data_IF_121060950277
#
_entry.id   IF_121060950277
#
_cell.length_a   1.000
_cell.length_b   1.000
_cell.length_c   1.000
_cell.angle_alpha   90.00
_cell.angle_beta   90.00
_cell.angle_gamma   90.00
#
_symmetry.space_group_name_H-M   'P 1'
#
loop_
_entity.id
_entity.type
_entity.pdbx_description
1 polymer ?
#
# COMPACT_ATOMS: atom_id res chain seq x y z
N UNK A 1 3.88 30.57 -0.39
CA UNK A 1 5.59 29.65 0.35
C UNK A 1 6.09 28.41 0.23
N UNK A 2 5.11 27.45 -0.23
CA UNK A 2 5.58 26.08 -0.65
C UNK A 2 5.93 26.48 -2.18
N UNK A 3 5.15 27.22 -2.77
CA UNK A 3 5.54 27.07 -4.47
C UNK A 3 6.92 28.19 -4.76
N UNK A 4 7.38 29.35 -3.68
CA UNK A 4 8.46 29.60 -4.02
C UNK A 4 9.76 28.82 -4.05
N UNK A 5 9.29 27.95 -2.67
CA UNK A 5 10.82 27.14 -2.57
C UNK A 5 10.84 26.36 -3.31
N UNK A 6 9.56 25.71 -4.02
CA UNK A 6 9.72 24.91 -5.67
C UNK A 6 10.55 25.40 -6.39
N UNK A 7 10.28 26.43 -6.63
CA UNK A 7 10.95 27.38 -7.72
C UNK A 7 12.45 27.53 -7.74
N UNK A 8 12.63 28.22 -6.28
CA UNK A 8 14.27 28.11 -5.51
C UNK A 8 14.45 26.45 -6.02
N UNK A 9 14.07 25.41 -5.68
CA UNK A 9 14.73 24.18 -6.04
C UNK A 9 14.77 24.17 -7.39
N UNK A 10 14.03 23.97 -7.89
CA UNK A 10 14.45 23.90 -9.87
C UNK A 10 15.24 24.85 -10.49
N UNK A 11 15.41 25.58 -9.52
CA UNK A 11 16.57 26.59 -10.06
C UNK A 11 15.45 27.84 -11.05
N UNK A 12 14.33 28.02 -10.98
CA UNK A 12 13.27 28.96 -11.73
C UNK A 12 13.25 30.10 -10.88
N UNK A 13 13.99 30.75 -9.85
CA UNK A 13 13.72 31.83 -9.17
C UNK A 13 13.12 33.05 -10.46
N UNK A 14 13.73 33.24 -11.33
CA UNK A 14 12.95 34.46 -12.05
C UNK A 14 11.38 34.34 -12.43
N UNK A 15 10.64 33.08 -11.76
CA UNK A 15 9.19 33.11 -12.20
C UNK A 15 8.84 33.90 -10.73
N UNK A 16 9.56 33.97 -9.61
CA UNK A 16 9.09 34.17 -8.45
C UNK A 16 8.68 35.67 -8.47
N UNK A 17 7.22 35.91 -8.16
CA UNK A 17 6.89 37.27 -7.72
C UNK A 17 6.09 37.67 -9.40
N UNK A 18 6.21 36.67 -10.17
CA UNK A 18 5.55 36.71 -11.85
C UNK A 18 3.88 36.93 -11.82
N UNK A 19 3.07 37.41 -11.82
CA UNK A 19 1.98 37.32 -12.06
C UNK A 19 0.98 36.24 -12.02
N UNK A 20 1.72 35.64 -13.53
CA UNK A 20 1.61 34.32 -14.87
C UNK A 20 1.36 33.16 -13.76
N UNK A 21 2.47 33.25 -12.88
CA UNK A 21 2.59 32.57 -12.35
C UNK A 21 2.10 32.16 -10.59
N UNK A 22 1.43 33.04 -10.26
CA UNK A 22 0.67 33.43 -8.99
C UNK A 22 0.00 32.34 -7.91
N UNK A 23 -1.17 31.68 -9.17
CA UNK A 23 -1.69 30.54 -8.53
C UNK A 23 -1.10 29.18 -9.32
N UNK A 24 -0.35 29.41 -10.09
CA UNK A 24 -0.28 28.24 -10.61
C UNK A 24 -1.63 27.77 -11.71
N UNK A 25 -2.84 28.00 -12.02
CA UNK A 25 -3.82 27.64 -12.66
C UNK A 25 -3.29 28.05 -14.19
N UNK A 26 -3.18 29.05 -14.40
CA UNK A 26 -3.23 29.62 -15.68
C UNK A 26 -2.10 29.28 -16.62
N UNK A 27 -1.52 28.49 -16.09
CA UNK A 27 0.36 27.82 -16.58
C UNK A 27 0.54 26.36 -15.99
N UNK A 28 -0.24 25.77 -15.62
CA UNK A 28 -0.47 24.68 -15.13
C UNK A 28 0.72 23.65 -16.16
N UNK A 29 0.02 23.54 -17.00
CA UNK A 29 0.59 22.59 -17.79
C UNK A 29 2.45 22.89 -18.15
N UNK A 30 2.55 23.73 -18.52
CA UNK A 30 4.00 24.90 -18.02
C UNK A 30 4.87 24.61 -16.82
N UNK A 31 4.06 24.06 -15.69
CA UNK A 31 4.22 24.44 -14.69
C UNK A 31 4.73 22.80 -14.35
N UNK A 32 3.95 21.99 -14.76
CA UNK A 32 4.22 20.58 -14.90
C UNK A 32 5.53 20.36 -15.55
N UNK A 33 5.33 20.30 -16.61
CA UNK A 33 6.68 20.27 -17.59
C UNK A 33 8.11 20.71 -17.12
N UNK A 34 8.27 22.04 -16.33
CA UNK A 34 9.35 22.55 -15.37
C UNK A 34 9.81 21.14 -14.06
N UNK A 35 8.45 21.05 -13.96
CA UNK A 35 9.00 20.11 -12.74
C UNK A 35 8.91 18.43 -12.99
N UNK A 36 8.72 18.19 -13.99
CA UNK A 36 8.83 16.81 -15.02
C UNK A 36 10.31 16.83 -15.35
N UNK A 37 10.48 18.13 -15.92
CA UNK A 37 12.66 17.97 -16.38
C UNK A 37 12.92 18.17 -15.15
N UNK A 38 12.92 18.83 -14.17
CA UNK A 38 14.02 18.71 -12.69
C UNK A 38 14.07 17.12 -12.45
N UNK A 39 12.41 16.82 -12.33
CA UNK A 39 12.29 15.33 -11.34
C UNK A 39 13.15 14.18 -12.26
N UNK A 40 13.26 14.18 -13.52
CA UNK A 40 13.34 13.32 -14.61
C UNK A 40 15.57 13.32 -14.35
N UNK A 41 15.56 14.26 -13.49
CA UNK A 41 17.01 14.05 -13.19
C UNK A 41 17.65 13.37 -11.77
N UNK A 42 16.58 13.05 -11.07
CA UNK A 42 17.12 12.17 -10.10
C UNK A 42 16.14 10.92 -10.00
N UNK A 43 16.48 10.05 -8.84
CA UNK A 43 15.55 8.69 -9.00
C UNK A 43 14.21 8.82 -7.74
N UNK A 44 13.58 8.87 -7.87
CA UNK A 44 12.18 8.91 -7.02
C UNK A 44 12.27 9.19 -5.60
N UNK A 45 13.29 8.33 -4.91
CA UNK A 45 13.45 8.37 -3.61
C UNK A 45 14.37 9.70 -3.21
N UNK A 46 15.46 10.18 -4.40
CA UNK A 46 16.22 11.33 -4.28
C UNK A 46 15.75 12.08 -4.46
N UNK A 47 14.75 12.63 -5.57
CA UNK A 47 13.65 13.87 -5.57
C UNK A 47 12.77 13.78 -4.40
N UNK A 48 12.65 12.62 -3.62
CA UNK A 48 11.50 12.96 -2.80
C UNK A 48 12.64 13.83 -1.88
N UNK A 49 13.54 13.39 -1.45
CA UNK A 49 14.57 13.65 -0.19
C UNK A 49 14.96 15.21 -0.83
N UNK A 50 15.09 15.91 -1.82
CA UNK A 50 15.54 16.89 -2.27
C UNK A 50 14.16 18.00 -2.15
N UNK A 51 12.92 17.62 -2.31
CA UNK A 51 11.84 18.36 -1.61
C UNK A 51 11.70 18.46 -0.84
N UNK A 52 11.59 16.94 0.31
CA UNK A 52 11.47 17.11 1.56
C UNK A 52 12.15 18.37 2.33
N UNK A 53 14.07 18.27 1.78
CA UNK A 53 14.54 19.09 2.87
C UNK A 53 14.30 20.71 2.30
N UNK A 54 13.95 21.06 1.09
CA UNK A 54 13.22 22.19 1.03
C UNK A 54 11.85 22.39 1.30
N UNK A 55 11.78 21.88 2.45
CA UNK A 55 10.34 22.00 3.67
C UNK A 55 9.00 21.86 2.67
N UNK A 56 8.92 21.22 1.85
CA UNK A 56 7.95 20.69 0.64
C UNK A 56 7.19 19.18 0.99
N UNK A 57 6.25 18.99 1.43
CA UNK A 57 5.68 18.01 1.16
C UNK A 57 5.82 17.06 0.07
N UNK A 58 6.44 15.66 0.16
CA UNK A 58 6.43 14.61 -1.43
C UNK A 58 6.54 13.32 -0.75
N UNK A 59 6.17 12.54 -1.86
CA UNK A 59 6.02 11.38 -1.01
C UNK A 59 6.37 10.40 -2.39
N UNK A 60 7.43 9.43 -2.53
CA UNK A 60 7.55 8.95 -3.83
C UNK A 60 6.43 7.59 -4.17
N UNK A 61 5.87 7.24 -5.40
CA UNK A 61 4.97 6.29 -5.60
C UNK A 61 5.92 4.93 -5.90
N UNK A 62 5.45 4.67 -4.70
CA UNK A 62 6.30 3.15 -4.58
C UNK A 62 5.86 1.91 -5.38
N UNK A 63 6.04 1.03 -6.02
CA UNK A 63 5.75 0.05 -6.80
C UNK A 63 5.59 -1.15 -5.88
N UNK A 64 5.08 -2.59 -5.67
CA UNK A 64 4.69 -3.35 -5.36
C UNK A 64 6.02 -4.04 -4.62
N UNK A 65 6.92 -4.00 -5.25
CA UNK A 65 8.21 -4.62 -5.26
C UNK A 65 8.60 -3.90 -3.56
N UNK A 66 8.89 -2.72 -3.80
CA UNK A 66 9.44 -1.61 -2.89
C UNK A 66 8.54 -1.80 -1.99
N UNK A 67 6.85 -1.71 -1.92
CA UNK A 67 6.21 -1.43 -0.87
C UNK A 67 6.15 -2.89 0.18
N UNK A 68 6.19 -3.80 -0.72
CA UNK A 68 6.53 -5.38 -0.02
C UNK A 68 8.39 -5.24 0.96
N UNK A 69 8.79 -4.76 0.61
CA UNK A 69 10.15 -4.45 0.78
C UNK A 69 10.73 -3.49 1.90
N UNK A 70 9.60 -2.62 2.00
CA UNK A 70 9.92 -1.32 2.83
C UNK A 70 10.02 -1.51 3.93
N UNK A 71 10.93 -1.10 4.67
CA UNK A 71 11.29 -1.42 5.93
C UNK A 71 10.59 -0.99 7.24
N UNK A 72 9.55 0.57 6.61
CA UNK A 72 8.79 1.13 8.02
C UNK A 72 7.54 0.28 7.52
N UNK A 73 6.90 -0.28 6.50
CA UNK A 73 5.95 -0.91 6.36
C UNK A 73 6.32 -1.96 7.33
N UNK A 74 6.91 -3.02 7.30
CA UNK A 74 7.45 -3.97 8.16
C UNK A 74 7.38 -3.74 9.53
N UNK A 75 7.85 -2.95 9.93
CA UNK A 75 8.07 -2.54 11.42
C UNK A 75 7.20 -1.91 12.12
N UNK A 76 6.47 -1.13 10.89
CA UNK A 76 4.63 -0.78 11.65
C UNK A 76 3.88 -2.11 11.93
N UNK A 77 4.39 -3.08 10.80
CA UNK A 77 2.97 -4.56 10.61
C UNK A 77 2.49 -4.24 9.73
N UNK A 78 2.51 -3.14 8.41
CA UNK A 78 1.25 -3.13 7.30
C UNK A 78 1.83 -4.53 6.70
N UNK A 79 2.99 -4.44 6.08
CA UNK A 79 3.13 -5.91 5.88
C UNK A 79 4.05 -6.69 6.50
N UNK A 80 3.67 -8.04 6.31
CA UNK A 80 3.52 -9.43 7.37
C UNK A 80 3.44 -10.78 6.47
N UNK A 81 4.47 -11.47 7.20
CA UNK A 81 4.00 -13.10 6.17
C UNK A 81 3.20 -13.30 7.03
N UNK A 82 2.68 -13.76 6.10
CA UNK A 82 1.75 -14.80 6.19
C UNK A 82 2.52 -16.11 5.75
N UNK A 83 1.68 -17.46 6.52
CA UNK A 83 1.41 -18.86 6.32
C UNK A 83 0.50 -19.38 5.89
N UNK A 84 0.61 -19.95 4.36
CA UNK A 84 -0.51 -20.45 3.83
C UNK A 84 0.16 -21.66 3.75
N UNK A 85 -0.95 -22.89 4.18
CA UNK A 85 -1.19 -24.56 4.23
C UNK A 85 -0.84 -24.79 2.90
N UNK A 86 -1.08 -24.41 1.98
CA UNK A 86 -0.95 -24.84 0.03
C UNK A 86 0.12 -24.16 -0.65
N UNK A 87 0.15 -22.97 -0.29
CA UNK A 87 1.17 -21.63 -1.35
C UNK A 87 2.24 -21.32 -0.15
N UNK A 88 3.02 -22.09 1.03
CA UNK A 88 3.78 -21.44 1.44
C UNK A 88 4.04 -20.37 1.95
N UNK A 89 5.08 -19.46 2.63
CA UNK A 89 4.91 -18.23 2.83
C UNK A 89 4.78 -16.88 2.05
N UNK A 90 4.56 -16.12 1.86
CA UNK A 90 4.23 -14.70 1.23
C UNK A 90 3.95 -13.54 2.32
N UNK A 91 4.51 -12.20 2.02
CA UNK A 91 4.21 -11.45 2.44
C UNK A 91 3.24 -10.59 1.53
N UNK A 92 1.87 -10.31 2.42
CA UNK A 92 0.84 -9.17 2.22
C UNK A 92 0.91 -8.11 3.24
N UNK A 93 -0.26 -7.17 2.40
CA UNK A 93 -0.52 -6.43 3.59
C UNK A 93 -1.65 -6.71 4.54
N UNK A 94 -1.75 -6.23 5.74
CA UNK A 94 -2.30 -6.59 7.17
C UNK A 94 -2.91 -5.24 7.51
N UNK A 95 -3.87 -5.94 8.40
CA UNK A 95 -4.45 -4.77 8.83
C UNK A 95 -4.10 -3.75 9.20
N UNK A 96 -4.11 -2.54 8.96
CA UNK A 96 -3.23 -1.20 9.97
C UNK A 96 -3.61 -0.59 11.00
N UNK A 97 -4.80 -1.17 10.88
CA UNK A 97 -6.04 -0.40 12.15
C UNK A 97 -4.69 -1.46 13.59
N UNK A 98 -4.72 -0.75 14.54
CA UNK A 98 -4.14 -1.58 16.27
C UNK A 98 -5.24 -1.04 17.01
N UNK A 99 -5.17 -2.05 17.64
CA UNK A 99 -6.43 -2.33 18.87
C UNK A 99 -5.50 -2.21 20.36
N UNK A 100 -5.85 -1.01 21.13
CA UNK A 100 -4.79 -1.38 22.27
C UNK A 100 -3.36 -1.34 22.38
N UNK A 101 -2.82 -0.63 20.94
CA UNK A 101 -1.35 -0.79 20.66
C UNK A 101 -1.26 -2.13 19.74
N UNK A 102 -1.89 -2.98 19.75
CA UNK A 102 -1.55 -4.38 19.30
C UNK A 102 -1.98 -4.59 17.98
N UNK A 103 -1.38 -5.47 16.94
CA UNK A 103 -1.77 -5.20 15.86
C UNK A 103 -2.39 -6.63 15.80
N UNK A 104 -4.18 -6.70 14.90
CA UNK A 104 -4.61 -8.13 14.55
C UNK A 104 -3.75 -9.07 14.30
N UNK A 105 -4.14 -10.41 14.51
CA UNK A 105 -3.85 -11.57 13.88
C UNK A 105 -3.86 -11.78 12.50
N UNK A 106 -2.94 -12.02 12.18
CA UNK A 106 -2.94 -12.53 10.23
C UNK A 106 -2.72 -14.00 10.00
N UNK A 107 -4.26 -14.55 10.25
CA UNK A 107 -4.19 -16.26 9.29
C UNK A 107 -4.63 -16.16 8.09
N UNK A 108 -4.10 -17.24 7.26
CA UNK A 108 -4.56 -17.72 5.69
C UNK A 108 -6.52 -17.94 6.43
N UNK A 109 -7.21 -17.08 4.67
CA UNK A 109 -8.45 -17.89 4.79
C UNK A 109 -8.57 -19.62 4.92
N UNK A 110 -9.34 -19.79 5.12
CA UNK A 110 -9.48 -21.11 5.27
C UNK A 110 -9.37 -22.38 3.51
N UNK A 111 -8.89 -23.05 3.36
CA UNK A 111 -9.38 -24.11 2.15
C UNK A 111 -10.59 -24.71 2.15
N UNK A 112 -11.01 -24.76 0.79
CA UNK A 112 -12.18 -25.19 0.33
C UNK A 112 -12.75 -26.40 0.94
N UNK A 113 -13.65 -26.07 1.90
CA UNK A 113 -14.25 -27.42 2.47
C UNK A 113 -13.71 -27.79 3.94
N UNK A 114 -12.85 -27.07 4.15
CA UNK A 114 -11.77 -26.94 5.56
C UNK A 114 -12.81 -27.37 6.57
N UNK A 115 -13.75 -26.36 6.64
CA UNK A 115 -14.69 -26.35 8.16
C UNK A 115 -15.85 -27.20 7.53
N UNK A 116 -16.44 -28.09 6.41
CA UNK A 116 -17.72 -28.86 6.46
C UNK A 116 -18.32 -29.34 7.72
N UNK A 117 -16.93 -30.22 8.13
CA UNK A 117 -17.69 -31.38 9.43
C UNK A 117 -17.52 -30.21 10.85
N UNK A 118 -17.51 -29.44 10.65
CA UNK A 118 -17.25 -28.50 12.03
C UNK A 118 -18.79 -27.76 11.92
N UNK A 119 -19.08 -27.36 10.72
CA UNK A 119 -20.24 -26.71 10.08
C UNK A 119 -21.53 -27.10 10.13
N UNK A 120 -21.09 -28.15 9.16
CA UNK A 120 -22.88 -29.18 9.40
C UNK A 120 -22.79 -29.82 10.77
N UNK A 121 -21.84 -30.25 11.40
CA UNK A 121 -22.08 -30.54 12.97
C UNK A 121 -22.79 -29.92 13.70
N UNK A 122 -22.47 -28.47 13.89
CA UNK A 122 -22.74 -27.50 14.92
C UNK A 122 -24.11 -27.12 14.46
N UNK A 123 -24.08 -26.58 13.36
CA UNK A 123 -25.31 -25.23 12.87
C UNK A 123 -26.63 -26.28 12.15
N UNK A 124 -26.36 -27.04 11.24
CA UNK A 124 -27.39 -28.03 11.41
C UNK A 124 -27.42 -29.49 11.91
N UNK A 125 -26.32 -29.95 12.59
CA UNK A 125 -26.95 -31.67 13.41
C UNK A 125 -26.38 -32.51 12.67
N UNK A 126 -25.96 -32.40 12.08
CA UNK A 126 -25.69 -33.26 10.70
C UNK A 126 -24.50 -34.19 11.10
N UNK A 127 -24.47 -35.10 11.20
CA UNK A 127 -23.45 -36.44 11.75
C UNK A 127 -22.42 -36.51 11.15
N UNK A 128 -21.38 -36.89 11.34
CA UNK A 128 -20.13 -37.74 10.57
C UNK A 128 -20.58 -38.41 9.86
N UNK A 129 -21.74 -39.43 10.06
CA UNK A 129 -21.60 -40.40 8.73
C UNK A 129 -22.65 -40.26 7.56
N UNK A 130 -23.68 -39.23 8.36
CA UNK A 130 -24.23 -38.22 6.70
C UNK A 130 -23.28 -37.23 6.47
N UNK A 131 -22.11 -36.88 6.75
CA UNK A 131 -21.39 -36.35 6.44
C UNK A 131 -20.46 -36.72 5.35
N UNK A 132 -19.83 -38.28 5.69
CA UNK A 132 -19.13 -38.99 4.84
C UNK A 132 -19.93 -39.32 3.81
N UNK A 133 -21.27 -39.62 3.44
CA UNK A 133 -22.59 -40.30 2.36
C UNK A 133 -22.29 -38.51 1.65
N UNK A 134 -22.53 -37.55 1.97
CA UNK A 134 -22.53 -36.53 1.21
C UNK A 134 -21.07 -36.48 0.43
N UNK A 135 -20.09 -36.65 0.96
CA UNK A 135 -19.03 -36.84 0.34
C UNK A 135 -19.03 -37.64 -0.94
N UNK A 136 -19.50 -39.29 -0.10
CA UNK A 136 -19.26 -39.98 -1.01
C UNK A 136 -20.10 -39.86 -2.32
N UNK A 137 -21.38 -39.08 -1.76
CA UNK A 137 -22.26 -39.22 -2.87
C UNK A 137 -22.04 -37.63 -4.05
N UNK A 138 -20.89 -37.16 -3.97
CA UNK A 138 -20.66 -35.83 -5.00
C UNK A 138 -21.75 -34.50 -4.58
N UNK A 139 -21.63 -34.66 -3.29
CA UNK A 139 -22.54 -33.49 -2.62
C UNK A 139 -21.57 -32.37 -2.36
N UNK A 140 -20.86 -32.47 -1.16
CA UNK A 140 -19.61 -31.74 -1.06
C UNK A 140 -18.23 -32.22 -0.96
#
# INVERSE_FOLDING_TARGET
>A
MHWQRLLELIGREDLIGDPAYATGAERENEIEDLISAWIQQYDKQEAMRLVGAAGIPAGAVLDTDELQNDPDFERRGIMRVMNHPTNGNFKMPAWPVRHDGATPPLAAAPLLGEHIDEVLGNWSAIDGAAVAKLRGDGVI
#
